data_IF_795292605370
#
_entry.id   IF_795292605370
#
_cell.length_a   1.000
_cell.length_b   1.000
_cell.length_c   1.000
_cell.angle_alpha   90.00
_cell.angle_beta   90.00
_cell.angle_gamma   90.00
#
_symmetry.space_group_name_H-M   'P 1'
#
loop_
_entity.id
_entity.type
_entity.pdbx_description
1 polymer ?
#
# COMPACT_ATOMS: atom_id res chain seq x y z
N UNK A 1 -32.89 -5.47 -16.93
CA UNK A 1 -31.77 -4.54 -16.91
C UNK A 1 -31.97 -4.40 -15.19
N UNK A 2 -30.83 -4.74 -14.90
CA UNK A 2 -30.75 -4.69 -13.02
C UNK A 2 -29.61 -3.51 -12.62
N UNK A 3 -30.17 -3.00 -11.91
CA UNK A 3 -28.99 -1.80 -11.34
C UNK A 3 -28.99 -2.00 -9.60
N UNK A 4 -27.25 -2.42 -9.33
CA UNK A 4 -26.71 -3.33 -7.82
C UNK A 4 -26.23 -1.57 -7.45
N UNK A 5 -26.60 -0.94 -6.31
CA UNK A 5 -25.72 0.08 -6.01
C UNK A 5 -25.09 0.01 -4.43
N UNK A 6 -24.09 0.57 -3.80
CA UNK A 6 -23.49 0.54 -2.91
C UNK A 6 -22.60 -1.12 -3.18
N UNK A 7 -22.00 -1.36 -4.09
CA UNK A 7 -20.88 -2.73 -4.29
C UNK A 7 -19.25 -2.22 -3.58
N UNK A 8 -18.95 -3.40 -2.63
CA UNK A 8 -17.48 -3.28 -2.79
C UNK A 8 -16.79 -3.96 -3.32
N UNK A 9 -15.64 -2.77 -3.75
CA UNK A 9 -14.56 -2.76 -4.57
C UNK A 9 -14.11 -4.15 -4.16
N UNK A 10 -13.95 -5.30 -4.81
CA UNK A 10 -12.16 -5.98 -4.39
C UNK A 10 -11.10 -6.09 -5.00
N UNK A 11 -10.90 -4.84 -5.01
CA UNK A 11 -8.90 -4.62 -5.59
C UNK A 11 -7.91 -3.87 -4.54
N UNK A 12 -7.92 -3.00 -4.34
CA UNK A 12 -7.29 -2.54 -3.50
C UNK A 12 -7.68 -1.97 -1.72
N UNK A 13 -7.07 -1.44 -1.03
CA UNK A 13 -6.89 -1.67 0.63
C UNK A 13 -8.10 -0.04 0.92
N UNK A 14 -8.55 0.57 0.09
CA UNK A 14 -9.43 1.82 -0.09
C UNK A 14 -10.97 0.92 0.19
N UNK A 15 -10.82 -0.05 -0.54
CA UNK A 15 -12.32 -0.72 -0.24
C UNK A 15 -13.39 0.33 -0.93
N UNK A 16 -13.35 0.90 -1.72
CA UNK A 16 -14.48 1.64 -2.26
C UNK A 16 -15.80 0.94 -2.24
N UNK A 17 -16.85 1.30 -1.29
CA UNK A 17 -18.12 1.01 -1.46
C UNK A 17 -19.03 1.52 -1.76
N UNK A 18 -18.99 2.46 -2.96
CA UNK A 18 -19.48 3.21 -3.85
C UNK A 18 -20.40 3.03 -5.24
N UNK A 19 -19.52 1.59 -5.58
CA UNK A 19 -19.42 1.36 -6.61
C UNK A 19 -21.23 0.74 -7.18
N UNK A 20 -21.30 1.09 -8.54
CA UNK A 20 -22.77 0.71 -9.16
C UNK A 20 -22.43 -0.12 -10.54
N UNK A 21 -23.21 -1.31 -10.08
CA UNK A 21 -23.21 -2.35 -11.14
C UNK A 21 -24.56 -2.62 -12.09
N UNK A 22 -24.67 -2.17 -12.99
CA UNK A 22 -25.06 -2.24 -14.63
C UNK A 22 -25.34 -3.81 -14.89
N UNK A 23 -26.57 -4.49 -14.22
CA UNK A 23 -26.19 -6.32 -14.53
C UNK A 23 -27.59 -5.96 -15.93
N UNK A 24 -26.78 -6.80 -16.96
CA UNK A 24 -27.81 -7.25 -18.23
C UNK A 24 -27.69 -8.79 -18.76
N UNK A 25 -28.92 -9.80 -18.94
CA UNK A 25 -28.74 -10.69 -18.88
C UNK A 25 -27.73 -12.01 -18.01
N UNK A 26 -27.55 -11.67 -17.12
CA UNK A 26 -26.73 -11.84 -15.89
C UNK A 26 -25.38 -11.73 -15.98
N UNK A 27 -25.06 -10.80 -16.31
CA UNK A 27 -23.72 -10.01 -16.94
C UNK A 27 -23.43 -8.62 -16.85
N UNK A 28 -22.20 -8.29 -15.97
CA UNK A 28 -22.61 -7.08 -15.72
C UNK A 28 -21.61 -6.43 -16.38
N UNK A 29 -22.44 -5.70 -17.14
CA UNK A 29 -21.71 -4.44 -18.36
C UNK A 29 -21.40 -3.24 -18.15
N UNK A 30 -21.96 -2.31 -17.14
CA UNK A 30 -21.31 -0.96 -17.08
C UNK A 30 -21.09 -1.06 -15.42
N UNK A 31 -20.03 -0.72 -15.12
CA UNK A 31 -19.51 -0.22 -13.49
C UNK A 31 -19.43 1.65 -13.35
N UNK A 32 -20.00 2.00 -12.46
CA UNK A 32 -19.74 3.41 -12.46
C UNK A 32 -19.30 3.56 -10.96
N UNK A 33 -18.56 5.06 -10.50
CA UNK A 33 -17.60 5.05 -9.67
C UNK A 33 -16.04 4.08 -9.38
N UNK A 34 -16.14 3.25 -10.04
CA UNK A 34 -14.65 2.38 -10.34
C UNK A 34 -13.83 3.68 -11.28
N UNK A 35 -12.53 3.08 -9.79
CA UNK A 35 -11.59 3.50 -11.10
C UNK A 35 -11.16 2.55 -12.23
N UNK A 36 -10.21 2.78 -13.11
CA UNK A 36 -9.53 1.61 -14.15
C UNK A 36 -9.37 0.50 -13.66
N UNK A 37 -8.70 0.04 -12.39
CA UNK A 37 -8.66 -1.38 -12.01
C UNK A 37 -10.04 -1.62 -11.67
N UNK A 38 -11.35 -1.19 -10.84
CA UNK A 38 -12.39 -1.64 -10.49
C UNK A 38 -13.13 -1.92 -11.60
N UNK A 39 -13.23 -0.88 -12.98
CA UNK A 39 -14.26 -1.97 -14.09
C UNK A 39 -13.48 -2.86 -14.79
N UNK A 40 -11.58 -3.13 -15.05
CA UNK A 40 -11.25 -4.13 -15.56
C UNK A 40 -11.44 -5.23 -14.53
N UNK A 41 -11.42 -4.81 -13.41
CA UNK A 41 -11.84 -6.67 -12.08
C UNK A 41 -13.34 -7.33 -12.74
N UNK A 42 -14.08 -5.72 -12.59
CA UNK A 42 -15.85 -6.47 -12.58
C UNK A 42 -16.04 -6.79 -14.18
N UNK A 43 -15.53 -5.83 -15.44
CA UNK A 43 -16.27 -6.23 -16.67
C UNK A 43 -15.39 -7.62 -17.16
N UNK A 44 -13.95 -7.64 -16.81
CA UNK A 44 -13.73 -8.75 -17.04
C UNK A 44 -13.58 -10.09 -16.35
N UNK A 45 -14.47 -10.32 -15.54
CA UNK A 45 -14.51 -11.01 -14.33
C UNK A 45 -14.59 -12.69 -14.65
N UNK A 46 -14.98 -12.81 -16.12
CA UNK A 46 -14.78 -14.41 -16.96
C UNK A 46 -13.88 -14.48 -18.05
N UNK A 47 -13.24 -13.66 -18.17
CA UNK A 47 -12.07 -13.94 -19.53
C UNK A 47 -11.11 -14.73 -18.57
N UNK A 48 -11.17 -16.08 -19.78
CA UNK A 48 -9.73 -16.31 -19.47
C UNK A 48 -10.25 -17.33 -18.24
N UNK A 49 -11.71 -17.67 -17.44
CA UNK A 49 -11.85 -18.51 -16.40
C UNK A 49 -12.05 -19.63 -16.30
N UNK A 50 -11.52 -20.29 -15.54
CA UNK A 50 -11.43 -21.95 -15.62
C UNK A 50 -12.66 -22.31 -14.54
N UNK A 51 -13.61 -22.97 -15.32
CA UNK A 51 -15.10 -23.77 -14.90
C UNK A 51 -14.98 -24.71 -14.37
N UNK A 52 -13.47 -25.61 -14.36
CA UNK A 52 -13.16 -26.76 -14.20
C UNK A 52 -12.16 -27.38 -13.13
N UNK A 53 -12.41 -27.91 -12.24
CA UNK A 53 -11.07 -28.20 -11.56
C UNK A 53 -10.09 -29.16 -12.45
N UNK A 54 -8.76 -28.55 -12.57
CA UNK A 54 -7.71 -29.06 -13.16
C UNK A 54 -6.74 -29.79 -12.64
N UNK A 55 -5.84 -30.67 -13.25
CA UNK A 55 -5.49 -31.86 -12.47
C UNK A 55 -3.76 -31.84 -13.39
N UNK A 56 -2.47 -31.70 -12.83
CA UNK A 56 -1.17 -32.03 -13.67
C UNK A 56 -1.36 -33.63 -14.08
N UNK A 57 -1.54 -34.21 -14.95
CA UNK A 57 -1.27 -35.91 -15.21
C UNK A 57 -0.48 -35.56 -16.75
N UNK A 58 0.97 -36.42 -16.06
CA UNK A 58 1.69 -36.21 -17.51
C UNK A 58 2.46 -35.26 -18.05
N UNK A 59 2.42 -34.06 -17.34
CA UNK A 59 2.76 -32.53 -17.76
C UNK A 59 1.90 -31.93 -18.06
N UNK A 60 0.41 -32.24 -18.24
CA UNK A 60 -0.34 -31.66 -19.39
C UNK A 60 -1.84 -31.43 -17.66
N UNK A 61 -2.30 -30.41 -18.23
CA UNK A 61 -3.29 -30.12 -16.93
C UNK A 61 -4.57 -30.43 -17.75
N UNK A 62 -5.47 -31.84 -16.92
CA UNK A 62 -6.42 -32.15 -17.42
C UNK A 62 -7.65 -31.97 -16.59
N UNK A 63 -8.67 -32.16 -17.12
CA UNK A 63 -10.07 -31.13 -16.07
C UNK A 63 -10.75 -32.69 -15.76
N UNK A 64 -10.80 -32.46 -14.25
CA UNK A 64 -11.41 -33.72 -13.66
C UNK A 64 -12.56 -32.96 -12.16
N UNK A 65 -13.21 -34.38 -11.91
CA UNK A 65 -14.28 -33.42 -10.61
C UNK A 65 -13.97 -32.89 -9.50
N UNK A 66 -14.98 -32.13 -8.92
CA UNK A 66 -14.29 -31.55 -7.46
C UNK A 66 -13.86 -32.23 -6.50
N UNK A 67 -14.49 -33.34 -6.58
CA UNK A 67 -14.24 -34.32 -5.64
C UNK A 67 -12.63 -35.23 -5.70
N UNK A 68 -12.54 -35.45 -6.93
CA UNK A 68 -11.39 -36.05 -7.22
C UNK A 68 -9.69 -35.06 -7.02
N UNK A 69 -10.10 -33.55 -7.26
CA UNK A 69 -9.42 -32.53 -6.95
C UNK A 69 -8.94 -32.49 -5.68
N UNK A 70 -10.37 -32.24 -4.76
CA UNK A 70 -9.96 -32.06 -3.40
C UNK A 70 -9.31 -33.61 -2.58
N UNK A 71 -9.92 -34.26 -3.02
CA UNK A 71 -9.34 -35.67 -2.43
C UNK A 71 -7.91 -35.68 -2.82
N UNK A 72 -7.09 -35.06 -3.58
CA UNK A 72 -5.98 -35.21 -4.24
C UNK A 72 -5.32 -33.99 -3.11
N UNK A 73 -5.57 -33.06 -3.14
CA UNK A 73 -5.20 -32.02 -2.47
C UNK A 73 -4.92 -32.35 -0.88
N UNK A 74 -6.23 -32.92 -0.57
CA UNK A 74 -6.03 -33.44 0.80
C UNK A 74 -4.83 -34.14 1.13
N UNK A 75 -4.85 -35.72 0.39
CA UNK A 75 -3.63 -36.68 0.42
C UNK A 75 -2.60 -35.67 0.51
N UNK A 76 -2.22 -34.80 -0.38
CA UNK A 76 -0.50 -34.21 -0.59
C UNK A 76 -0.74 -32.96 0.75
N UNK A 77 -1.27 -32.67 1.17
CA UNK A 77 -1.47 -31.53 2.62
C UNK A 77 -1.05 -32.79 3.85
N UNK A 78 -1.96 -33.73 3.81
CA UNK A 78 -1.78 -34.79 5.04
C UNK A 78 -0.60 -35.46 4.91
N UNK A 79 -0.36 -35.73 3.99
CA UNK A 79 1.21 -36.33 3.96
C UNK A 79 2.67 -35.56 3.55
N UNK A 80 2.06 -34.00 3.89
CA UNK A 80 3.65 -33.14 3.56
C UNK A 80 3.92 -32.94 5.27
N UNK A 81 5.43 -32.79 5.86
CA UNK A 81 6.19 -32.66 6.91
C UNK A 81 5.78 -31.12 6.59
N UNK A 82 6.30 -30.34 6.19
CA UNK A 82 6.30 -28.70 6.30
C UNK A 82 5.49 -27.96 5.28
N UNK A 83 4.25 -28.19 5.14
CA UNK A 83 3.31 -27.17 3.93
C UNK A 83 3.03 -25.87 4.22
N UNK A 84 3.01 -25.25 3.41
CA UNK A 84 2.89 -23.71 3.46
C UNK A 84 1.88 -23.47 2.60
N UNK A 85 0.83 -22.37 3.36
CA UNK A 85 -0.48 -22.02 3.39
C UNK A 85 -0.52 -20.51 3.04
N UNK A 86 -0.58 -20.47 1.79
CA UNK A 86 0.02 -18.72 1.22
C UNK A 86 -1.38 -17.81 0.56
N UNK A 87 -1.33 -16.78 0.91
CA UNK A 87 -2.13 -15.79 -0.09
C UNK A 87 -3.20 -15.18 1.01
N UNK A 88 -4.35 -15.47 0.67
CA UNK A 88 -5.47 -15.15 1.42
C UNK A 88 -6.53 -13.52 1.55
N UNK A 89 -5.23 -12.66 0.59
CA UNK A 89 -5.31 -10.70 1.00
C UNK A 89 -6.68 -11.25 0.01
N UNK A 90 -7.33 -11.82 -0.84
CA UNK A 90 -7.95 -11.16 -2.07
C UNK A 90 -9.29 -12.43 -1.83
N UNK A 91 -9.51 -12.90 -1.08
CA UNK A 91 -11.09 -14.04 0.04
C UNK A 91 -11.64 -13.32 0.73
N UNK A 92 -12.65 -13.90 1.43
CA UNK A 92 -13.14 -13.42 2.61
C UNK A 92 -12.76 -13.82 3.88
N UNK A 93 -13.08 -13.31 4.81
CA UNK A 93 -13.05 -13.69 6.38
C UNK A 93 -12.91 -14.95 6.55
N UNK A 94 -13.72 -15.62 6.25
CA UNK A 94 -14.86 -16.74 6.47
C UNK A 94 -13.21 -17.60 5.75
N UNK A 95 -13.42 -17.70 4.69
CA UNK A 95 -12.36 -18.60 4.01
C UNK A 95 -10.91 -18.69 4.48
N UNK A 96 -10.41 -17.32 5.07
CA UNK A 96 -9.19 -17.19 5.85
C UNK A 96 -9.23 -17.91 7.06
N UNK A 97 -10.33 -17.89 7.78
CA UNK A 97 -10.82 -18.59 8.69
C UNK A 97 -10.80 -20.31 8.65
N UNK A 98 -11.53 -20.63 8.05
CA UNK A 98 -10.68 -21.93 7.47
C UNK A 98 -9.88 -22.82 6.87
N UNK A 99 -8.87 -20.97 6.39
CA UNK A 99 -7.57 -21.63 5.62
C UNK A 99 -6.80 -22.14 7.17
N UNK A 100 -6.93 -21.11 8.15
CA UNK A 100 -6.07 -21.37 9.76
C UNK A 100 -6.36 -23.10 10.75
N UNK A 101 -7.96 -23.05 10.62
CA UNK A 101 -8.49 -24.25 10.73
C UNK A 101 -7.92 -25.74 10.19
N UNK A 102 -7.89 -25.57 8.81
CA UNK A 102 -6.74 -26.17 7.66
C UNK A 102 -5.47 -26.52 8.40
N UNK A 103 -4.68 -25.18 8.34
CA UNK A 103 -3.03 -25.16 8.77
C UNK A 103 -3.08 -25.91 10.02
N UNK A 104 -4.02 -25.56 10.64
CA UNK A 104 -3.93 -26.39 12.60
C UNK A 104 -3.89 -27.67 12.10
N UNK A 105 -4.46 -28.20 11.64
CA UNK A 105 -4.77 -29.59 11.22
C UNK A 105 -3.69 -30.32 10.47
N UNK A 106 -3.05 -29.39 9.51
CA UNK A 106 -1.94 -30.36 8.78
C UNK A 106 -0.69 -30.18 9.21
N UNK A 107 -0.41 -28.63 10.10
CA UNK A 107 0.43 -28.46 10.59
C UNK A 107 1.37 -27.16 9.80
N UNK A 108 2.64 -27.04 9.79
CA UNK A 108 3.24 -25.72 9.49
C UNK A 108 2.55 -24.83 8.99
N UNK A 109 2.97 -23.92 8.15
CA UNK A 109 2.75 -22.62 8.24
C UNK A 109 1.83 -22.32 7.46
N UNK A 110 1.01 -21.30 7.90
CA UNK A 110 0.22 -20.41 7.36
C UNK A 110 0.21 -18.44 7.17
N UNK A 111 0.34 -18.22 6.11
CA UNK A 111 0.79 -16.85 5.82
C UNK A 111 0.19 -16.22 5.06
N UNK A 112 0.18 -14.77 4.57
CA UNK A 112 -0.91 -13.99 4.19
C UNK A 112 0.21 -12.83 2.86
N UNK A 113 -0.14 -11.59 2.42
CA UNK A 113 0.66 -11.20 1.22
C UNK A 113 0.97 -10.21 2.58
N UNK A 114 0.72 -10.16 3.53
CA UNK A 114 1.39 -8.94 4.47
C UNK A 114 3.01 -9.04 4.70
N UNK A 115 3.57 -10.74 4.21
CA UNK A 115 5.08 -10.34 3.90
C UNK A 115 5.88 -10.30 3.17
N UNK A 116 5.08 -9.94 2.16
CA UNK A 116 6.16 -9.34 0.95
C UNK A 116 5.00 -7.86 0.58
N UNK A 117 4.37 -7.27 1.78
CA UNK A 117 3.73 -6.13 1.48
C UNK A 117 4.32 -5.05 3.40
N UNK A 118 2.85 -5.34 4.06
CA UNK A 118 3.02 -4.39 5.04
C UNK A 118 3.51 -5.24 6.50
N UNK A 119 4.36 -6.22 6.03
CA UNK A 119 4.89 -7.05 7.33
C UNK A 119 5.63 -6.44 8.36
N UNK A 120 6.48 -5.78 7.29
CA UNK A 120 7.40 -4.91 8.32
C UNK A 120 6.78 -3.60 9.50
N UNK A 121 5.49 -3.23 8.49
CA UNK A 121 4.88 -2.16 9.34
C UNK A 121 4.05 -2.68 10.49
N UNK A 122 3.79 -4.48 10.91
CA UNK A 122 3.16 -5.25 12.11
C UNK A 122 3.92 -4.92 12.62
N UNK A 123 5.47 -5.68 12.35
CA UNK A 123 6.72 -6.18 13.34
C UNK A 123 6.97 -4.46 13.85
N UNK A 124 7.10 -2.86 12.98
CA UNK A 124 6.80 -2.08 13.72
C UNK A 124 6.17 -1.71 15.08
N UNK A 125 4.47 -2.15 14.55
CA UNK A 125 3.43 -1.94 15.50
C UNK A 125 3.43 -3.04 16.76
N UNK A 126 3.75 -3.91 16.78
CA UNK A 126 4.35 -3.96 18.03
C UNK A 126 5.45 -4.13 18.64
N UNK A 127 6.41 -3.19 18.18
CA UNK A 127 7.31 -2.50 18.90
C UNK A 127 7.31 -1.36 19.49
N UNK A 128 6.33 -0.42 18.43
CA UNK A 128 6.28 0.90 19.34
C UNK A 128 4.63 1.08 18.91
N UNK A 129 4.10 0.64 18.60
CA UNK A 129 2.44 0.98 18.30
C UNK A 129 2.28 1.91 17.81
N UNK A 130 1.11 2.42 17.41
CA UNK A 130 0.07 3.19 16.29
C UNK A 130 -0.76 4.02 16.39
N UNK A 131 -0.51 5.85 16.51
CA UNK A 131 -1.23 6.29 16.48
C UNK A 131 -1.88 6.68 15.16
N UNK A 132 -3.13 5.64 15.09
CA UNK A 132 -3.61 6.28 13.68
C UNK A 132 -5.57 6.88 14.04
N UNK A 133 -6.45 6.53 13.21
CA UNK A 133 -7.66 6.93 12.93
C UNK A 133 -7.89 6.22 11.99
N UNK A 134 -9.46 6.73 11.73
CA UNK A 134 -10.48 6.40 10.39
C UNK A 134 -9.93 7.44 9.50
N UNK A 135 -10.61 7.14 8.33
CA UNK A 135 -10.47 8.08 6.78
C UNK A 135 -11.26 8.72 6.87
N UNK A 136 -12.81 8.75 7.50
CA UNK A 136 -14.07 10.09 8.01
C UNK A 136 -12.74 11.00 8.61
N UNK A 137 -12.08 10.88 9.43
CA UNK A 137 -11.52 11.67 10.35
C UNK A 137 -10.33 12.48 9.58
N UNK A 138 -9.81 11.96 9.03
CA UNK A 138 -8.83 12.64 7.35
C UNK A 138 -9.55 13.27 6.57
N UNK A 139 -10.99 12.87 5.99
CA UNK A 139 -11.44 13.54 5.24
C UNK A 139 -12.25 14.73 5.54
N UNK A 140 -12.86 15.09 7.32
CA UNK A 140 -13.33 15.86 7.53
C UNK A 140 -12.47 17.32 8.03
N UNK A 141 -11.41 16.88 9.36
CA UNK A 141 -10.24 17.21 9.42
C UNK A 141 -8.90 17.66 9.37
N UNK A 142 -8.29 16.42 8.41
CA UNK A 142 -6.98 16.86 8.09
C UNK A 142 -6.80 18.14 7.27
N UNK A 143 -6.04 18.92 7.76
CA UNK A 143 -5.07 19.96 7.12
C UNK A 143 -4.02 19.96 6.40
N UNK A 144 -3.47 18.87 6.99
CA UNK A 144 -2.15 18.31 6.26
C UNK A 144 -2.00 17.14 5.95
N UNK A 145 -1.59 16.71 4.27
CA UNK A 145 -1.86 15.00 4.40
C UNK A 145 0.04 14.64 3.47
N UNK A 146 0.46 13.97 4.16
CA UNK A 146 1.66 13.30 3.76
C UNK A 146 1.47 11.92 3.32
N UNK A 147 1.71 11.86 1.88
CA UNK A 147 2.27 10.77 1.43
C UNK A 147 3.59 10.41 1.42
N UNK A 148 3.91 9.33 2.02
CA UNK A 148 5.61 8.99 2.27
C UNK A 148 5.50 7.99 1.56
N UNK A 149 6.62 7.17 0.48
CA UNK A 149 6.98 6.18 -0.20
C UNK A 149 5.76 5.57 -0.48
N UNK A 150 4.48 6.40 -1.15
CA UNK A 150 3.59 6.27 -1.64
C UNK A 150 2.63 6.63 -2.38
N UNK A 151 2.33 5.69 -3.74
CA UNK A 151 1.90 7.01 -4.99
C UNK A 151 0.20 6.24 -5.10
N UNK A 152 -0.52 6.67 -4.14
CA UNK A 152 -1.73 6.30 -4.40
C UNK A 152 -3.09 6.92 -5.80
N UNK A 153 -2.38 7.61 -6.45
CA UNK A 153 -2.69 7.63 -8.00
C UNK A 153 -2.75 6.65 -8.46
N UNK A 154 -1.75 5.50 -8.57
CA UNK A 154 -1.77 4.66 -9.16
C UNK A 154 -2.20 2.86 -8.38
N UNK A 155 -1.87 3.38 -7.20
CA UNK A 155 -2.00 2.04 -6.38
C UNK A 155 -3.75 1.89 -5.34
N UNK A 156 -4.03 3.34 -5.17
CA UNK A 156 -5.16 3.73 -4.69
C UNK A 156 -6.19 4.45 -5.45
N UNK A 157 -6.60 4.18 -6.45
CA UNK A 157 -6.48 5.53 -7.30
C UNK A 157 -7.86 6.46 -6.93
N UNK A 158 -8.76 5.93 -6.24
CA UNK A 158 -9.66 6.95 -5.63
C UNK A 158 -9.73 7.37 -4.04
N UNK A 159 -8.66 7.13 -3.43
CA UNK A 159 -8.09 7.71 -2.49
C UNK A 159 -7.84 8.68 -2.34
N UNK A 160 -7.03 9.68 -3.22
CA UNK A 160 -7.28 11.04 -2.92
C UNK A 160 -8.39 11.85 -3.06
N UNK A 161 -9.02 11.30 -3.88
CA UNK A 161 -10.68 12.03 -4.45
C UNK A 161 -11.93 11.36 -3.06
N UNK A 162 -11.86 10.43 -2.69
CA UNK A 162 -12.54 10.08 -1.43
C UNK A 162 -12.36 10.40 -0.60
N UNK A 163 -11.41 10.58 0.34
CA UNK A 163 -10.84 10.20 1.58
C UNK A 163 -9.68 11.25 2.03
N UNK A 164 -9.02 12.50 0.98
CA UNK A 164 -7.89 13.28 1.26
C UNK A 164 -7.66 14.51 0.35
N UNK A 165 -7.07 14.83 -0.18
CA UNK A 165 -6.62 16.26 -0.80
C UNK A 165 -8.09 17.06 -1.38
N UNK A 166 -8.74 15.66 -2.49
CA UNK A 166 -9.90 16.23 -3.26
C UNK A 166 -11.15 16.22 -2.22
N UNK A 167 -11.18 15.21 -1.70
CA UNK A 167 -12.42 14.99 -0.42
C UNK A 167 -13.02 16.34 -0.13
N UNK A 168 -14.43 16.41 0.09
CA UNK A 168 -14.86 17.73 0.46
C UNK A 168 -15.50 17.45 1.87
N UNK A 169 -14.25 18.15 3.21
CA UNK A 169 -14.82 17.68 4.21
C UNK A 169 -15.26 18.38 5.37
N UNK A 170 -15.74 18.25 6.48
CA UNK A 170 -16.91 19.16 6.89
C UNK A 170 -16.29 20.30 7.59
N UNK A 171 -15.18 20.29 8.04
CA UNK A 171 -14.18 21.47 8.68
C UNK A 171 -13.63 22.05 7.49
N UNK A 172 -12.44 21.01 6.65
CA UNK A 172 -11.42 21.31 5.68
C UNK A 172 -12.27 21.27 4.06
N UNK A 173 -11.99 22.02 3.42
CA UNK A 173 -12.26 21.99 1.87
C UNK A 173 -11.40 21.45 0.99
N UNK A 174 -12.07 20.43 -0.37
CA UNK A 174 -11.78 20.06 -1.29
C UNK A 174 -10.43 21.23 -2.14
N UNK A 175 -9.21 20.61 -2.15
CA UNK A 175 -8.60 21.59 -3.25
C UNK A 175 -8.71 21.60 -5.12
N UNK A 176 -9.85 20.51 -5.01
CA UNK A 176 -10.31 20.83 -6.42
C UNK A 176 -9.86 21.43 -7.17
N UNK A 177 -10.00 23.14 -7.02
CA UNK A 177 -10.32 23.91 -7.76
C UNK A 177 -9.21 24.36 -7.77
N UNK A 178 -7.97 24.20 -6.56
CA UNK A 178 -6.66 25.06 -6.79
C UNK A 178 -5.78 24.27 -7.74
N UNK A 179 -6.00 22.47 -7.80
CA UNK A 179 -5.59 21.80 -8.57
C UNK A 179 -5.78 22.28 -10.08
N UNK A 180 -6.91 22.27 -10.40
CA UNK A 180 -7.44 22.94 -11.65
C UNK A 180 -6.83 24.21 -11.88
N UNK A 181 -6.45 24.96 -10.97
CA UNK A 181 -6.39 26.29 -11.58
C UNK A 181 -4.67 26.47 -11.87
N UNK A 182 -4.07 25.42 -11.12
CA UNK A 182 -2.73 25.24 -11.20
C UNK A 182 -2.16 24.36 -12.43
N UNK A 183 -3.56 23.44 -12.79
CA UNK A 183 -3.18 22.80 -14.03
C UNK A 183 -3.45 23.45 -15.58
N UNK A 184 -4.46 24.00 -15.72
CA UNK A 184 -4.52 24.99 -16.76
C UNK A 184 -3.56 26.22 -16.56
N UNK A 185 -3.05 26.50 -15.92
CA UNK A 185 -1.50 27.57 -15.81
C UNK A 185 -0.13 26.99 -16.06
N UNK A 186 0.13 25.88 -15.83
CA UNK A 186 0.96 24.90 -16.45
C UNK A 186 0.81 24.54 -17.94
N UNK A 187 -0.31 24.28 -18.16
CA UNK A 187 -0.71 24.41 -19.91
C UNK A 187 -0.86 25.39 -20.88
N UNK A 188 -1.30 26.34 -19.95
CA UNK A 188 -1.14 27.50 -20.39
C UNK A 188 0.62 28.00 -20.69
N UNK A 189 1.21 28.31 -19.89
CA UNK A 189 2.97 28.00 -19.91
C UNK A 189 3.71 27.14 -20.87
N UNK A 190 3.01 25.78 -20.83
CA UNK A 190 3.61 24.96 -22.10
C UNK A 190 3.35 25.15 -22.98
N UNK A 191 2.16 25.50 -23.70
CA UNK A 191 1.82 26.47 -24.69
C UNK A 191 2.51 27.76 -25.85
N UNK A 192 2.69 28.69 -24.20
CA UNK A 192 2.89 29.44 -24.70
C UNK A 192 4.83 29.47 -25.13
N UNK A 193 5.41 28.31 -23.82
CA UNK A 193 6.93 27.73 -24.36
C UNK A 193 6.70 27.16 -25.53
N UNK A 194 6.14 26.24 -25.53
CA UNK A 194 5.81 25.62 -27.01
C UNK A 194 5.98 26.60 -28.65
N UNK A 195 4.99 27.76 -28.74
CA UNK A 195 5.08 28.76 -29.41
C UNK A 195 6.40 29.89 -29.49
N UNK A 196 6.89 30.32 -28.01
CA UNK A 196 8.42 30.78 -28.83
C UNK A 196 9.22 29.82 -28.69
N UNK A 197 8.97 28.67 -28.23
CA UNK A 197 10.17 27.36 -29.27
C UNK A 197 9.80 27.43 -31.13
N UNK A 198 9.43 27.55 -31.53
CA UNK A 198 8.94 27.32 -32.71
C UNK A 198 9.41 28.66 -33.28
N UNK A 199 9.14 29.62 -32.40
CA UNK A 199 9.37 31.48 -32.77
C UNK A 199 11.51 31.78 -32.50
N UNK A 200 12.05 31.19 -31.75
CA UNK A 200 13.24 30.79 -31.18
C UNK A 200 14.17 30.21 -32.13
N UNK A 201 13.55 29.11 -32.30
CA UNK A 201 14.65 27.80 -33.23
C UNK A 201 15.26 27.09 -32.25
N UNK A 202 15.10 26.69 -30.69
CA UNK A 202 15.34 25.72 -29.97
C UNK A 202 15.37 24.92 -29.95
N UNK A 203 16.16 23.53 -29.67
CA UNK A 203 15.85 22.55 -29.33
C UNK A 203 15.66 22.06 -27.69
N UNK A 204 14.75 21.18 -27.32
CA UNK A 204 14.33 20.83 -26.35
C UNK A 204 15.55 20.84 -24.94
N UNK A 205 15.83 21.26 -24.29
CA UNK A 205 16.75 20.89 -23.01
C UNK A 205 16.33 19.62 -22.67
N UNK A 206 17.62 19.23 -21.82
CA UNK A 206 17.61 18.06 -21.23
C UNK A 206 17.46 18.37 -19.85
N UNK A 207 16.62 17.58 -19.46
CA UNK A 207 15.89 17.64 -17.72
C UNK A 207 15.68 19.40 -17.05
N UNK A 208 14.73 19.34 -16.32
CA UNK A 208 14.14 20.39 -16.17
C UNK A 208 15.61 20.93 -14.90
N UNK A 209 16.15 22.02 -14.71
CA UNK A 209 17.36 22.33 -13.54
C UNK A 209 16.92 21.43 -11.91
N UNK A 210 17.78 21.10 -10.86
CA UNK A 210 17.17 21.05 -9.65
C UNK A 210 16.80 22.60 -9.16
N UNK A 211 15.73 22.56 -9.09
CA UNK A 211 15.15 23.62 -8.35
C UNK A 211 15.49 24.42 -6.92
N UNK A 212 16.78 25.62 -7.43
CA UNK A 212 17.05 26.10 -6.48
C UNK A 212 16.53 26.83 -5.58
N UNK A 213 16.95 27.02 -4.42
CA UNK A 213 16.69 27.95 -3.60
C UNK A 213 15.77 28.98 -3.56
N UNK A 214 14.38 28.37 -3.33
CA UNK A 214 13.07 29.69 -3.13
C UNK A 214 12.07 29.17 -1.76
N UNK A 215 12.50 29.85 -0.68
CA UNK A 215 11.49 30.03 0.35
C UNK A 215 10.17 29.43 -0.66
N UNK A 216 9.24 28.30 0.17
CA UNK A 216 8.59 27.42 -0.84
C UNK A 216 6.96 28.41 -0.19
N UNK A 217 6.48 29.06 -1.11
CA UNK A 217 4.94 29.92 -0.92
C UNK A 217 3.84 29.02 -0.99
N UNK A 218 4.27 27.53 -1.04
CA UNK A 218 3.07 26.35 -1.11
C UNK A 218 2.79 26.31 0.13
N UNK A 219 3.71 26.03 1.29
CA UNK A 219 3.93 25.50 2.54
C UNK A 219 3.04 26.51 3.40
N UNK A 220 3.19 28.02 3.11
CA UNK A 220 2.30 29.25 4.21
C UNK A 220 1.09 29.05 3.68
N UNK A 221 0.31 28.37 2.64
CA UNK A 221 -1.14 28.20 2.02
C UNK A 221 -2.01 28.11 3.31
N UNK A 222 -3.32 28.47 3.44
CA UNK A 222 -4.71 28.09 4.05
C UNK A 222 -5.01 26.95 3.81
N UNK A 223 -5.80 26.35 4.39
CA UNK A 223 -6.44 24.92 3.99
C UNK A 223 -5.55 24.15 3.51
N UNK A 224 -5.97 22.93 3.12
CA UNK A 224 -5.66 21.40 3.19
C UNK A 224 -4.43 21.71 2.50
N UNK A 225 -3.09 20.84 3.12
CA UNK A 225 -2.00 20.91 2.50
C UNK A 225 -1.05 19.63 2.00
N UNK A 226 -0.57 19.21 0.48
CA UNK A 226 -0.14 18.09 0.28
C UNK A 226 1.09 18.04 0.30
N UNK A 227 2.08 17.10 1.16
CA UNK A 227 3.23 16.60 1.03
C UNK A 227 3.45 15.48 0.41
N UNK A 228 4.48 15.26 -0.30
CA UNK A 228 4.56 13.96 -1.13
C UNK A 228 6.59 13.78 -0.78
N UNK A 229 6.87 12.95 0.08
CA UNK A 229 7.64 12.05 -0.18
C UNK A 229 8.23 10.91 -0.88
N UNK A 230 9.13 10.94 -1.65
CA UNK A 230 9.19 9.78 -3.04
C UNK A 230 10.33 10.28 -3.74
N UNK A 231 11.44 9.13 -3.21
CA UNK A 231 12.45 9.18 -4.90
C UNK A 231 12.04 9.63 -5.86
N UNK A 232 10.94 9.36 -6.48
CA UNK A 232 10.96 9.59 -7.91
C UNK A 232 9.45 10.60 -8.16
N UNK A 233 9.40 11.55 -8.63
CA UNK A 233 8.31 12.82 -8.89
C UNK A 233 7.03 11.60 -9.33
N UNK A 234 6.45 11.40 -8.53
CA UNK A 234 5.08 10.54 -9.68
C UNK A 234 3.71 11.50 -9.54
N UNK A 235 2.37 11.14 -10.16
CA UNK A 235 1.45 11.38 -10.44
C UNK A 235 0.62 12.41 -8.96
N UNK A 236 1.27 11.56 -7.79
CA UNK A 236 0.91 12.18 -6.17
C UNK A 236 1.96 13.35 -6.20
N UNK A 237 2.76 13.12 -6.43
CA UNK A 237 3.95 14.23 -6.54
C UNK A 237 3.49 15.33 -7.35
N UNK A 238 3.26 15.01 -8.61
CA UNK A 238 2.51 15.97 -9.30
C UNK A 238 1.42 17.05 -9.17
N UNK A 239 0.73 16.51 -7.76
CA UNK A 239 -0.51 17.38 -7.34
C UNK A 239 -0.05 17.52 -5.74
N UNK A 240 0.73 17.55 -5.53
CA UNK A 240 1.60 18.00 -4.13
C UNK A 240 1.54 19.67 -3.98
N UNK A 241 1.53 20.24 -2.76
CA UNK A 241 2.01 21.59 -2.79
C UNK A 241 3.50 21.55 -2.58
N UNK A 242 3.64 20.33 -2.10
CA UNK A 242 5.45 20.15 -2.05
C UNK A 242 5.86 18.88 -1.66
N UNK A 243 6.98 18.75 -2.43
CA UNK A 243 7.26 17.46 -3.17
C UNK A 243 8.87 17.38 -2.56
N UNK A 244 9.45 16.90 -1.75
CA UNK A 244 10.63 15.93 -1.05
C UNK A 244 11.16 14.92 -1.89
N UNK A 245 11.71 15.22 -2.62
CA UNK A 245 13.02 13.80 -3.27
C UNK A 245 13.69 13.50 -2.72
N UNK A 246 13.45 12.81 -1.46
CA UNK A 246 14.57 12.22 -1.10
C UNK A 246 15.48 11.16 -1.73
N UNK A 247 16.89 10.90 -1.40
CA UNK A 247 17.31 10.06 -1.71
C UNK A 247 17.53 8.43 -1.54
N UNK A 248 17.48 7.26 -2.48
CA UNK A 248 17.20 6.01 -2.47
C UNK A 248 17.68 5.84 -0.78
N UNK A 249 16.63 4.60 -0.41
CA UNK A 249 17.40 4.02 1.09
C UNK A 249 17.77 4.96 1.58
N UNK A 250 17.34 6.57 1.60
CA UNK A 250 17.85 7.14 2.59
C UNK A 250 16.79 8.22 3.57
N UNK A 251 15.18 7.01 3.82
CA UNK A 251 14.06 7.41 4.20
C UNK A 251 14.38 7.47 5.65
N UNK A 252 15.08 6.42 6.27
CA UNK A 252 15.45 6.33 7.59
C UNK A 252 15.78 7.37 9.00
N UNK A 253 17.14 8.30 7.97
CA UNK A 253 17.65 9.38 7.92
C UNK A 253 16.66 10.59 8.49
N UNK A 254 16.00 10.88 7.44
CA UNK A 254 15.08 11.69 6.65
C UNK A 254 14.35 11.92 8.16
N UNK A 255 13.50 10.59 8.57
CA UNK A 255 12.85 10.39 9.10
C UNK A 255 13.10 11.01 10.80
N UNK A 256 14.72 10.47 11.11
CA UNK A 256 15.44 10.82 11.86
C UNK A 256 15.48 12.56 12.39
N UNK A 257 15.71 12.94 11.32
CA UNK A 257 16.43 14.16 11.34
C UNK A 257 14.44 15.08 11.66
N UNK A 258 13.52 15.01 11.05
CA UNK A 258 12.31 15.64 11.57
C UNK A 258 12.27 14.91 12.61
N UNK A 259 12.30 13.95 13.83
CA UNK A 259 12.13 13.78 14.75
C UNK A 259 13.34 14.23 15.62
N UNK A 260 14.27 14.47 15.51
CA UNK A 260 15.21 15.51 15.82
C UNK A 260 14.64 17.04 16.03
N UNK A 261 14.39 17.33 15.08
CA UNK A 261 13.75 19.05 14.79
C UNK A 261 12.20 18.91 15.49
N UNK A 262 11.22 18.18 15.39
CA UNK A 262 9.65 18.12 16.24
C UNK A 262 10.73 18.34 17.91
N UNK A 263 11.66 18.12 18.36
CA UNK A 263 12.20 17.56 19.77
C UNK A 263 12.87 18.84 20.01
N UNK A 264 12.79 20.11 18.92
CA UNK A 264 13.96 21.27 18.70
C UNK A 264 15.35 20.92 19.43
N UNK A 265 16.15 19.83 18.69
CA UNK A 265 17.47 19.24 18.72
C UNK A 265 18.18 19.84 17.32
N UNK A 266 19.32 20.63 17.03
CA UNK A 266 19.85 21.24 16.44
C UNK A 266 20.73 20.07 15.07
N UNK A 267 20.38 20.37 13.75
CA UNK A 267 20.91 19.66 12.38
C UNK A 267 22.15 20.13 12.00
N UNK A 268 23.58 19.71 13.07
CA UNK A 268 24.94 19.73 12.60
C UNK A 268 24.93 19.57 11.26
N UNK A 269 24.26 19.71 9.84
CA UNK A 269 24.68 19.35 8.49
C UNK A 269 23.93 20.17 7.53
N UNK A 270 24.37 20.64 6.06
CA UNK A 270 23.91 21.34 5.60
C UNK A 270 22.64 20.32 4.76
N UNK A 271 22.61 19.07 4.56
CA UNK A 271 21.79 18.42 3.68
C UNK A 271 21.89 16.98 4.40
N UNK A 272 20.75 16.42 4.65
CA UNK A 272 20.07 14.91 5.16
C UNK A 272 19.19 14.55 3.86
N UNK A 273 20.16 13.08 3.09
CA UNK A 273 19.23 12.65 2.36
C UNK A 273 18.56 13.21 0.99
N UNK A 274 20.09 14.09 0.42
CA UNK A 274 20.04 15.09 -0.60
C UNK A 274 19.09 16.52 -0.58
N UNK A 275 18.34 16.83 0.44
CA UNK A 275 17.59 18.17 0.71
C UNK A 275 18.24 18.93 2.12
N UNK A 276 18.12 20.19 2.05
CA UNK A 276 18.92 21.11 2.35
C UNK A 276 18.28 21.30 4.29
N UNK A 277 18.87 21.26 5.25
CA UNK A 277 18.37 21.38 6.34
C UNK A 277 17.63 22.47 6.34
N UNK A 278 17.70 23.65 5.69
CA UNK A 278 16.06 24.67 6.01
C UNK A 278 15.06 24.24 5.21
N UNK A 279 15.19 23.75 4.24
CA UNK A 279 13.92 23.05 4.23
C UNK A 279 13.51 22.20 4.59
N UNK A 280 14.11 21.44 5.44
CA UNK A 280 13.70 20.30 6.21
C UNK A 280 12.85 20.71 7.78
N UNK A 281 13.32 21.70 7.99
CA UNK A 281 13.05 23.21 8.94
C UNK A 281 11.62 23.60 8.55
N UNK A 282 11.18 24.26 7.37
CA UNK A 282 9.99 24.60 6.31
C UNK A 282 9.61 23.74 6.68
N UNK A 283 8.88 22.08 6.80
CA UNK A 283 8.41 21.05 6.89
C UNK A 283 7.72 20.31 8.08
N UNK A 284 9.21 20.84 9.27
CA UNK A 284 9.15 20.49 10.12
C UNK A 284 7.97 21.43 10.92
N UNK A 285 7.77 22.73 10.89
CA UNK A 285 7.26 23.70 11.33
C UNK A 285 5.54 23.50 10.16
N UNK A 286 5.72 23.48 9.57
CA UNK A 286 4.36 22.80 8.58
C UNK A 286 3.74 21.93 9.06
N UNK A 287 4.51 21.12 9.73
CA UNK A 287 3.67 19.61 10.59
C UNK A 287 3.34 20.19 12.20
N UNK A 288 4.59 20.92 12.68
CA UNK A 288 3.81 21.37 14.17
C UNK A 288 2.60 22.23 13.67
N UNK A 289 2.63 23.58 12.95
CA UNK A 289 1.79 24.45 12.40
C UNK A 289 0.15 24.04 12.26
N UNK A 290 0.38 22.39 11.46
CA UNK A 290 -1.60 22.19 11.30
C UNK A 290 -2.38 21.83 13.03
N UNK A 291 -3.60 21.62 12.22
CA UNK A 291 -4.45 21.54 13.34
C UNK A 291 -4.62 19.79 13.62
N UNK A 292 -4.66 19.02 12.43
CA UNK A 292 -4.89 17.51 12.14
C UNK A 292 -3.71 17.29 10.85
N UNK A 293 -2.57 16.18 11.38
CA UNK A 293 -1.64 16.47 10.36
C UNK A 293 -1.90 14.77 10.31
N UNK A 294 -1.79 14.14 8.86
CA UNK A 294 -1.89 12.48 8.64
C UNK A 294 -0.42 12.15 7.65
N UNK A 295 0.31 11.11 8.06
CA UNK A 295 0.56 10.49 6.97
C UNK A 295 0.24 9.22 6.41
N UNK A 296 -0.13 9.15 5.57
CA UNK A 296 -0.31 8.13 4.45
C UNK A 296 1.15 6.87 4.38
N UNK A 297 2.11 6.24 4.68
CA UNK A 297 2.75 5.29 3.73
C UNK A 297 2.60 4.10 3.36
N UNK A 298 3.64 3.78 2.51
CA UNK A 298 3.46 2.72 1.67
C UNK A 298 5.05 1.84 1.31
N UNK A 299 4.85 0.69 0.47
CA UNK A 299 6.45 0.00 -0.22
C UNK A 299 7.67 0.79 0.20
N UNK A 300 7.51 2.14 -0.24
CA UNK A 300 8.72 2.91 -0.27
C UNK A 300 9.36 2.70 1.36
N UNK A 301 8.62 2.92 2.16
CA UNK A 301 9.23 2.69 3.48
C UNK A 301 9.45 1.09 3.93
N UNK A 302 8.44 0.23 3.31
CA UNK A 302 8.78 -1.63 3.96
C UNK A 302 9.49 -2.06 3.02
N UNK A 303 9.72 -2.01 1.97
CA UNK A 303 10.76 -2.65 1.24
C UNK A 303 11.66 -1.93 0.47
N UNK A 304 12.42 -1.07 1.12
CA UNK A 304 13.49 -0.11 1.11
C UNK A 304 14.55 -0.12 2.45
N UNK A 305 15.80 -0.22 2.09
CA UNK A 305 16.49 -0.58 3.22
C UNK A 305 16.26 0.09 4.33
N UNK A 306 16.82 -1.04 5.53
CA UNK A 306 15.75 -0.63 6.68
C UNK A 306 14.58 -0.91 7.19
N UNK A 307 13.51 -1.73 6.22
CA UNK A 307 12.54 -2.00 6.09
C UNK A 307 11.68 -1.48 7.41
N UNK A 308 12.08 -2.35 8.53
CA UNK A 308 10.62 -2.04 9.97
C UNK A 308 11.18 -1.04 10.96
N UNK A 309 12.58 -0.99 10.38
CA UNK A 309 13.16 0.43 10.93
C UNK A 309 13.01 2.00 10.49
N UNK A 310 12.24 1.87 9.09
CA UNK A 310 12.16 3.00 8.81
C UNK A 310 10.60 3.32 9.36
N UNK A 311 9.84 2.03 9.27
CA UNK A 311 8.23 2.16 10.07
C UNK A 311 7.83 2.83 11.43
N UNK A 312 9.04 2.34 11.94
CA UNK A 312 9.41 2.39 13.32
C UNK A 312 9.62 3.96 13.64
N UNK A 313 10.54 4.89 12.74
CA UNK A 313 10.89 6.23 12.64
C UNK A 313 9.46 6.88 12.12
N UNK A 314 8.64 6.53 11.15
CA UNK A 314 7.79 7.16 11.08
C UNK A 314 6.61 7.14 12.18
N UNK A 315 6.31 6.04 12.88
CA UNK A 315 5.59 6.06 13.50
C UNK A 315 5.96 6.61 14.96
N UNK A 316 7.32 6.73 15.48
CA UNK A 316 7.87 7.19 16.30
C UNK A 316 7.75 8.72 15.99
N UNK A 317 8.24 9.33 14.58
CA UNK A 317 7.70 10.57 14.31
C UNK A 317 5.94 11.02 14.78
N UNK A 318 5.05 10.27 14.67
CA UNK A 318 3.48 10.90 14.59
C UNK A 318 3.32 10.98 15.88
N UNK A 319 4.33 10.24 16.70
CA UNK A 319 3.97 10.25 18.32
C UNK A 319 4.50 11.20 18.70
N UNK A 320 5.67 11.31 18.91
CA UNK A 320 6.93 12.92 18.93
C UNK A 320 5.73 14.18 18.32
N UNK A 321 5.56 14.14 17.18
CA UNK A 321 4.06 15.46 17.01
C UNK A 321 3.00 15.28 17.71
N UNK A 322 2.15 14.57 18.18
CA UNK A 322 0.83 14.53 19.18
C UNK A 322 2.05 15.07 20.39
N UNK A 323 2.72 15.61 20.77
CA UNK A 323 3.25 16.25 21.89
C UNK A 323 3.16 17.93 21.76
N UNK A 324 2.80 18.41 20.46
CA UNK A 324 2.91 19.56 19.92
C UNK A 324 1.48 19.91 19.12
N UNK A 325 0.88 19.01 18.02
CA UNK A 325 -0.76 19.07 17.62
C UNK A 325 -0.90 17.60 17.24
N UNK A 326 -2.34 17.80 16.86
CA UNK A 326 -2.85 16.17 16.66
C UNK A 326 -2.32 15.22 15.12
N UNK A 327 -1.72 14.46 15.01
CA UNK A 327 -0.91 13.84 14.26
C UNK A 327 -1.63 12.45 14.47
N UNK A 328 -2.10 11.72 13.16
CA UNK A 328 -1.67 10.32 12.70
C UNK A 328 -0.89 9.75 11.56
N UNK A 329 -0.80 8.20 11.92
CA UNK A 329 -0.31 7.57 11.02
C UNK A 329 -1.03 6.40 10.05
N UNK A 330 -1.53 6.17 8.81
CA UNK A 330 -1.49 5.50 7.98
C UNK A 330 -1.15 4.52 7.24
N UNK A 331 -1.02 2.80 7.27
CA UNK A 331 -0.06 2.00 6.43
C UNK A 331 -1.27 2.10 5.04
N UNK A 332 -0.80 1.79 3.66
CA UNK A 332 -1.94 2.33 2.73
C UNK A 332 -1.99 0.78 2.09
N UNK A 333 -2.40 -0.31 2.85
CA UNK A 333 -2.63 -1.70 3.20
C UNK A 333 -3.01 -1.89 1.41
N UNK A 334 -2.56 -2.88 0.93
CA UNK A 334 -2.87 -3.36 -0.71
C UNK A 334 -3.34 -3.73 -1.04
N UNK A 335 -4.01 -5.20 -0.74
CA UNK A 335 -5.34 -6.17 -1.42
C UNK A 335 -6.18 -5.54 -0.61
N UNK A 336 -7.63 -5.36 -1.02
CA UNK A 336 -9.01 -5.17 -0.36
C UNK A 336 -9.29 -6.00 0.92
N UNK A 337 -8.40 -7.03 1.29
CA UNK A 337 -8.74 -7.60 2.66
C UNK A 337 -7.69 -8.14 3.46
N UNK A 338 -6.43 -7.69 3.04
CA UNK A 338 -5.18 -8.27 3.58
C UNK A 338 -5.40 -7.54 5.20
N UNK A 339 -5.93 -6.91 5.39
CA UNK A 339 -6.17 -6.23 6.81
C UNK A 339 -7.11 -7.21 7.81
N UNK A 340 -7.92 -7.84 6.85
CA UNK A 340 -9.15 -8.54 7.54
C UNK A 340 -8.69 -9.76 7.62
N UNK A 341 -7.44 -10.00 6.57
CA UNK A 341 -6.66 -11.76 7.03
C UNK A 341 -5.86 -11.38 8.41
N UNK A 342 -5.23 -10.00 8.41
CA UNK A 342 -4.11 -10.02 9.36
C UNK A 342 -5.30 -10.38 10.65
N UNK A 343 -6.51 -9.44 10.61
CA UNK A 343 -7.10 -9.67 12.01
C UNK A 343 -7.90 -11.13 12.02
N UNK A 344 -8.38 -11.90 11.40
CA UNK A 344 -9.01 -13.45 11.61
C UNK A 344 -7.56 -13.96 11.96
N UNK A 345 -6.26 -13.72 11.24
CA UNK A 345 -5.21 -14.76 11.64
C UNK A 345 -4.67 -14.24 13.37
N UNK A 346 -4.59 -13.09 13.88
CA UNK A 346 -4.64 -12.47 14.79
C UNK A 346 -5.30 -12.54 16.45
N UNK A 347 -6.88 -13.09 15.46
CA UNK A 347 -8.05 -13.02 16.40
C UNK A 347 -8.03 -15.13 17.08
N UNK A 348 -7.78 -15.51 15.93
CA UNK A 348 -7.79 -16.92 16.31
C UNK A 348 -6.18 -17.67 16.66
N UNK A 349 -5.21 -16.76 16.29
CA UNK A 349 -3.61 -17.87 16.70
C UNK A 349 -2.96 -16.52 17.48
N UNK A 350 -3.54 -15.86 17.88
CA UNK A 350 -2.52 -14.77 18.58
C UNK A 350 -1.60 -13.64 17.33
N UNK A 351 -1.73 -14.02 16.35
CA UNK A 351 -0.22 -13.71 15.29
C UNK A 351 -1.25 -13.16 14.59
N UNK A 352 -0.59 -12.41 13.35
CA UNK A 352 -1.13 -11.90 12.13
C UNK A 352 -1.00 -12.43 11.10
N UNK A 353 0.43 -13.13 10.73
CA UNK A 353 0.79 -13.66 9.29
C UNK A 353 1.92 -14.31 9.95
N UNK A 354 2.55 -15.47 9.38
CA UNK A 354 3.69 -16.57 9.38
C UNK A 354 3.41 -16.76 10.43
N UNK A 355 2.34 -17.93 10.73
CA UNK A 355 1.97 -18.46 12.02
C UNK A 355 2.71 -20.09 11.53
N UNK A 356 3.26 -20.42 12.49
CA UNK A 356 3.48 -22.10 12.50
C UNK A 356 2.88 -22.82 13.24
N UNK A 357 2.68 -23.96 12.90
CA UNK A 357 1.73 -24.62 13.54
C UNK A 357 2.15 -26.18 13.64
N UNK A 358 3.38 -26.19 13.54
CA UNK A 358 4.36 -27.84 13.05
C UNK A 358 4.46 -28.13 14.41
N UNK A 359 4.55 -27.68 15.44
CA UNK A 359 4.70 -27.99 17.02
C UNK A 359 2.83 -28.25 17.82
N UNK A 360 1.81 -28.13 17.02
CA UNK A 360 0.61 -28.60 17.64
C UNK A 360 0.42 -27.13 17.89
N UNK A 361 1.34 -26.31 18.09
CA UNK A 361 0.71 -24.47 18.47
C UNK A 361 0.84 -23.64 17.90
N UNK A 362 0.66 -22.31 17.88
CA UNK A 362 1.24 -21.15 16.58
C UNK A 362 2.46 -20.21 17.33
N UNK A 363 3.26 -21.03 16.46
CA UNK A 363 4.49 -19.79 16.60
C UNK A 363 4.38 -18.78 15.89
N UNK A 364 5.50 -17.78 16.05
CA UNK A 364 5.36 -16.39 15.02
C UNK A 364 6.82 -15.78 15.42
N UNK A 365 7.53 -16.16 14.63
CA UNK A 365 8.84 -15.84 14.27
C UNK A 365 9.58 -15.33 12.69
N UNK A 366 8.19 -13.96 12.25
CA UNK A 366 9.14 -13.34 10.78
C UNK A 366 10.70 -13.38 10.85
N UNK A 367 10.73 -13.95 9.61
CA UNK A 367 12.61 -13.90 9.40
C UNK A 367 12.56 -15.44 9.63
N UNK A 368 12.00 -16.14 10.01
CA UNK A 368 12.45 -17.56 10.19
C UNK A 368 10.44 -18.31 9.27
N UNK A 369 9.70 -18.07 10.13
CA UNK A 369 8.21 -18.60 9.50
C UNK A 369 7.65 -17.83 8.49
N UNK A 370 7.93 -16.43 8.14
CA UNK A 370 7.44 -16.12 6.88
C UNK A 370 7.60 -17.13 5.55
N UNK A 371 7.25 -16.95 4.48
CA UNK A 371 6.48 -18.17 3.50
C UNK A 371 8.23 -17.85 3.01
N UNK A 372 8.49 -16.93 2.82
CA UNK A 372 9.51 -16.46 1.17
C UNK A 372 11.15 -17.19 2.44
N UNK A 373 10.99 -16.87 3.16
CA UNK A 373 12.40 -17.51 4.40
C UNK A 373 12.06 -18.92 4.31
N UNK A 374 11.00 -19.74 4.61
CA UNK A 374 10.91 -21.04 4.43
C UNK A 374 11.10 -21.45 3.15
N UNK A 375 10.48 -21.16 1.85
CA UNK A 375 11.02 -20.81 0.51
C UNK A 375 12.38 -20.96 -0.01
N UNK A 376 13.27 -19.78 0.69
CA UNK A 376 14.86 -19.70 0.54
C UNK A 376 15.40 -20.98 1.24
N UNK A 377 14.97 -21.22 2.30
CA UNK A 377 15.64 -22.40 2.83
C UNK A 377 15.16 -23.71 2.00
N UNK A 378 14.31 -23.65 1.64
CA UNK A 378 13.80 -25.54 0.97
C UNK A 378 13.35 -26.16 1.81
N UNK A 379 12.85 -25.17 2.75
CA UNK A 379 12.38 -25.83 4.03
C UNK A 379 10.77 -26.48 3.90
N UNK A 380 10.03 -26.02 2.92
CA UNK A 380 8.45 -26.79 2.00
C UNK A 380 8.56 -27.56 1.41
N UNK A 381 8.11 -28.86 1.63
CA UNK A 381 7.56 -29.91 0.62
C UNK A 381 6.22 -29.82 -0.13
N UNK A 382 5.34 -29.22 0.66
CA UNK A 382 4.22 -28.68 -0.39
C UNK A 382 3.12 -27.42 0.14
N UNK A 383 2.37 -27.09 -0.71
CA UNK A 383 1.89 -25.59 -0.92
C UNK A 383 0.47 -25.47 -1.28
N UNK A 384 -0.38 -24.94 -0.42
CA UNK A 384 -1.67 -24.70 -1.12
C UNK A 384 -1.75 -23.02 -1.23
N UNK A 385 -2.01 -22.60 -2.44
CA UNK A 385 -2.29 -21.25 -2.81
C UNK A 385 -3.75 -20.56 -3.08
N UNK A 386 -3.89 -19.88 -1.89
CA UNK A 386 -5.10 -19.01 -1.96
C UNK A 386 -5.71 -17.66 -2.38
N UNK A 387 -6.18 -17.32 -3.84
CA UNK A 387 -6.10 -16.04 -3.71
C UNK A 387 -5.08 -14.82 -3.86
N UNK A 388 -4.04 -15.77 -4.38
CA UNK A 388 -2.61 -15.28 -4.86
C UNK A 388 -1.93 -15.53 -5.96
N UNK A 389 -1.01 -14.96 -6.42
CA UNK A 389 0.07 -15.29 -7.74
C UNK A 389 1.43 -14.83 -7.37
N UNK A 390 2.29 -15.89 -6.47
CA UNK A 390 3.26 -15.94 -5.70
C UNK A 390 4.22 -16.18 -6.90
N UNK A 391 4.02 -16.70 -7.93
CA UNK A 391 5.08 -16.72 -9.13
C UNK A 391 5.41 -15.52 -9.71
N UNK A 392 4.51 -14.85 -10.20
CA UNK A 392 4.29 -12.96 -10.70
C UNK A 392 5.19 -12.17 -9.43
N UNK A 393 4.93 -12.36 -7.81
CA UNK A 393 4.93 -11.14 -6.85
C UNK A 393 6.06 -11.68 -6.15
N UNK A 394 6.28 -13.02 -5.84
CA UNK A 394 8.08 -13.56 -4.79
C UNK A 394 8.77 -13.13 -5.62
N UNK A 395 10.26 -13.09 -5.16
CA UNK A 395 11.50 -12.82 -5.61
C UNK A 395 11.74 -14.15 -6.47
N UNK A 396 12.43 -14.00 -7.37
CA UNK A 396 13.04 -15.44 -8.27
C UNK A 396 13.22 -16.73 -7.71
N UNK A 397 14.45 -16.48 -6.48
CA UNK A 397 14.64 -17.69 -5.69
C UNK A 397 13.51 -18.11 -5.01
N UNK A 398 12.91 -17.61 -4.66
CA UNK A 398 11.79 -18.16 -3.70
C UNK A 398 10.85 -18.31 -4.73
N UNK A 399 10.56 -18.10 -6.05
CA UNK A 399 9.55 -18.81 -6.75
C UNK A 399 9.74 -19.72 -7.19
N UNK A 400 11.18 -20.16 -7.52
CA UNK A 400 11.74 -21.28 -7.82
C UNK A 400 11.58 -22.76 -7.40
N UNK A 401 11.74 -22.29 -6.01
CA UNK A 401 11.33 -23.47 -5.05
C UNK A 401 9.92 -23.93 -4.80
N UNK A 402 8.51 -23.27 -4.90
CA UNK A 402 7.80 -23.21 -5.48
C UNK A 402 6.76 -23.92 -6.37
N UNK A 403 7.40 -23.67 -7.22
CA UNK A 403 6.97 -24.49 -8.76
C UNK A 403 7.88 -25.82 -8.98
N UNK A 404 8.55 -25.80 -8.25
CA UNK A 404 9.52 -27.58 -8.49
C UNK A 404 8.43 -28.46 -7.97
#
# INVERSE_FOLDING_TARGET
>A
MTVVNAVVCPVCGALCDDIELTIKGGRIVKVKNGCSMSEAKFLNYNTDRPLKPLMRKNGKLVPVSLKEAVSKAAQILAGATYPILYGWSSTSCEATSTGIALAEEVGGVVDNTSTVCHGPSVLSIQDVGIPTCTLGQVRHRADLVVYWGSNPWSAHPRHIERYTTFSEGRFEKSEWRSYLSKTKALTGRKKVASVLRRLSGEEKPSAPPAAGSVSCPAISKKGRKLIVVDVRRTRTADAADYFIQVEPNKDYELLQTFRALIRDQEIDVDKVAGIPTEHLEEVADAMVGCNFGVIFFGLGLTMSNGKLRNVDAALSLARDLNTRTKFAIMPMRGHFNVTGADMVFTWQTGYPYAVDFSMGYPRYNPGETSVIDVLLRRESDAALIVASDPVANFPREAAKHLVK
#
